data_IF_731112230500
#
_entry.id   IF_731112230500
#
_cell.length_a   1.000
_cell.length_b   1.000
_cell.length_c   1.000
_cell.angle_alpha   90.00
_cell.angle_beta   90.00
_cell.angle_gamma   90.00
#
_symmetry.space_group_name_H-M   'P 1'
#
loop_
_entity.id
_entity.type
_entity.pdbx_description
1 polymer ?
#
# COMPACT_ATOMS: atom_id res chain seq x y z
N UNK A 1 -2.47 18.24 -5.89
CA UNK A 1 -2.05 16.41 -6.00
C UNK A 1 -3.54 16.03 -6.46
N UNK A 2 -3.12 14.76 -7.57
CA UNK A 2 -4.78 14.45 -7.47
C UNK A 2 -4.55 13.30 -6.61
N UNK A 3 -5.26 13.69 -6.07
CA UNK A 3 -6.58 12.46 -4.86
C UNK A 3 -6.89 11.50 -5.75
N UNK A 4 -5.93 10.02 -5.36
CA UNK A 4 -6.14 9.18 -6.06
C UNK A 4 -7.21 8.49 -4.88
N UNK A 5 -8.02 7.70 -5.48
CA UNK A 5 -9.70 7.43 -5.19
C UNK A 5 -8.88 6.41 -4.25
N UNK A 6 -9.75 6.13 -2.81
CA UNK A 6 -9.64 4.75 -2.13
C UNK A 6 -9.33 3.75 -2.95
N UNK A 7 -7.98 3.24 -2.38
CA UNK A 7 -8.06 1.41 -2.55
C UNK A 7 -9.36 0.75 -1.93
N UNK A 8 -10.40 -0.35 -3.18
CA UNK A 8 -10.80 -1.38 -2.64
C UNK A 8 -10.43 -2.46 -2.41
N UNK A 9 -9.79 -2.62 -0.59
CA UNK A 9 -8.93 -3.97 -0.47
C UNK A 9 -9.98 -5.43 0.47
N UNK A 10 -11.56 -4.52 0.08
CA UNK A 10 -12.29 -5.66 0.52
C UNK A 10 -11.75 -7.56 -0.16
N UNK A 11 -11.72 -7.51 -1.28
CA UNK A 11 -11.55 -8.33 -1.94
C UNK A 11 -10.38 -9.48 -1.01
N UNK A 12 -9.07 -9.12 -1.27
CA UNK A 12 -7.97 -9.03 -0.26
C UNK A 12 -8.54 -9.77 1.44
N UNK A 13 -9.48 -8.71 1.93
CA UNK A 13 -9.54 -9.26 3.55
C UNK A 13 -10.56 -10.45 3.16
N UNK A 14 -11.60 -10.32 2.11
CA UNK A 14 -12.19 -11.73 2.30
C UNK A 14 -11.53 -12.91 2.31
N UNK A 15 -10.14 -13.22 0.77
CA UNK A 15 -9.54 -14.02 0.61
C UNK A 15 -8.52 -14.50 2.41
N UNK A 16 -8.77 -13.80 3.29
CA UNK A 16 -7.63 -13.48 4.45
C UNK A 16 -8.36 -14.48 5.20
N UNK A 17 -9.73 -13.95 5.76
CA UNK A 17 -10.84 -14.89 6.63
C UNK A 17 -10.99 -16.18 5.65
N UNK A 18 -11.19 -16.57 4.46
CA UNK A 18 -10.92 -17.64 3.84
C UNK A 18 -10.09 -18.63 4.81
N UNK A 19 -9.17 -17.93 4.27
CA UNK A 19 -7.60 -19.16 4.74
C UNK A 19 -7.53 -19.19 5.97
N UNK A 20 -8.02 -18.28 6.74
CA UNK A 20 -8.05 -18.30 8.61
C UNK A 20 -9.05 -19.19 8.56
N UNK A 21 -10.06 -19.35 8.44
CA UNK A 21 -11.07 -20.15 8.65
C UNK A 21 -10.61 -21.71 8.02
N UNK A 22 -10.48 -22.12 7.21
CA UNK A 22 -9.24 -22.74 6.19
C UNK A 22 -8.42 -23.68 7.28
N UNK A 23 -7.39 -22.75 7.76
CA UNK A 23 -6.07 -23.19 8.47
C UNK A 23 -6.75 -23.30 10.37
N UNK A 24 -7.81 -22.93 10.47
CA UNK A 24 -8.57 -22.81 11.95
C UNK A 24 -9.05 -24.55 11.75
N UNK A 25 -9.20 -24.70 10.88
CA UNK A 25 -10.19 -25.79 10.77
C UNK A 25 -9.12 -27.43 10.02
N UNK A 26 -8.49 -26.72 10.08
CA UNK A 26 -7.26 -28.29 9.09
C UNK A 26 -7.61 -28.60 7.67
N UNK A 27 -8.13 -27.64 7.02
CA UNK A 27 -8.14 -27.45 5.36
C UNK A 27 -7.12 -27.72 4.68
N UNK A 28 -6.47 -28.99 3.93
CA UNK A 28 -5.34 -28.84 3.02
C UNK A 28 -5.24 -28.00 1.78
N UNK A 29 -6.88 -27.55 1.46
CA UNK A 29 -6.25 -26.41 0.58
C UNK A 29 -7.60 -25.25 0.54
N UNK A 30 -7.20 -23.84 0.05
CA UNK A 30 -8.43 -23.12 -0.35
C UNK A 30 -9.18 -23.28 -1.66
N UNK A 31 -10.21 -23.14 -2.07
CA UNK A 31 -10.60 -23.03 -3.53
C UNK A 31 -11.69 -22.04 -3.51
N UNK A 32 -11.47 -21.08 -4.39
CA UNK A 32 -12.14 -20.32 -5.41
C UNK A 32 -12.52 -20.20 -6.37
N UNK A 33 -13.48 -19.63 -7.11
CA UNK A 33 -13.56 -19.35 -8.53
C UNK A 33 -12.60 -18.47 -8.87
N UNK A 34 -13.16 -18.84 -10.29
CA UNK A 34 -11.84 -17.30 -10.96
C UNK A 34 -12.40 -15.88 -10.95
N UNK A 35 -13.57 -15.88 -11.01
CA UNK A 35 -13.98 -14.35 -10.63
C UNK A 35 -13.50 -13.80 -9.42
N UNK A 36 -13.84 -14.64 -8.29
CA UNK A 36 -13.21 -14.33 -7.27
C UNK A 36 -11.36 -14.18 -6.96
N UNK A 37 -10.90 -14.91 -7.99
CA UNK A 37 -9.58 -14.91 -8.09
C UNK A 37 -9.16 -13.61 -8.55
N UNK A 38 -9.75 -13.61 -9.54
CA UNK A 38 -9.60 -12.25 -10.30
C UNK A 38 -9.89 -11.01 -9.75
N UNK A 39 -10.66 -10.93 -8.66
CA UNK A 39 -10.85 -9.97 -8.15
C UNK A 39 -9.75 -9.45 -6.57
N UNK A 40 -9.48 -10.43 -6.26
CA UNK A 40 -8.18 -10.73 -5.81
C UNK A 40 -6.97 -9.94 -6.24
N UNK A 41 -6.65 -10.71 -7.45
CA UNK A 41 -5.70 -9.81 -8.18
C UNK A 41 -5.33 -8.45 -8.52
N UNK A 42 -6.76 -8.44 -8.92
CA UNK A 42 -6.72 -6.91 -9.38
C UNK A 42 -6.52 -5.69 -8.11
N UNK A 43 -7.34 -5.97 -7.35
CA UNK A 43 -7.28 -5.82 -6.02
C UNK A 43 -5.49 -5.61 -5.19
N UNK A 44 -4.72 -6.95 -5.43
CA UNK A 44 -3.35 -6.54 -4.90
C UNK A 44 -2.79 -6.07 -5.85
N UNK A 45 -3.15 -6.04 -7.03
CA UNK A 45 -1.89 -5.51 -8.34
C UNK A 45 -2.15 -3.78 -7.91
N UNK A 46 -3.20 -3.74 -7.69
CA UNK A 46 -3.66 -1.94 -7.65
C UNK A 46 -2.47 -1.35 -5.98
N UNK A 47 -2.57 -1.88 -4.97
CA UNK A 47 -1.90 -1.94 -3.86
C UNK A 47 -0.56 -1.89 -4.12
N UNK A 48 0.05 -2.55 -4.82
CA UNK A 48 1.52 -3.41 -5.39
C UNK A 48 1.70 -1.82 -6.31
N UNK A 49 1.33 -1.68 -7.55
CA UNK A 49 1.56 -0.21 -8.04
C UNK A 49 1.23 1.00 -7.26
N UNK A 50 0.61 0.84 -6.06
CA UNK A 50 0.63 2.34 -5.26
C UNK A 50 1.55 2.41 -4.43
N UNK A 51 1.84 1.35 -3.39
CA UNK A 51 3.43 0.94 -2.88
C UNK A 51 4.93 1.55 -3.71
N UNK A 52 4.64 0.65 -5.08
CA UNK A 52 6.05 1.11 -6.07
C UNK A 52 6.00 2.62 -6.37
N UNK A 53 5.18 2.83 -6.72
CA UNK A 53 5.09 4.63 -7.06
C UNK A 53 5.23 5.46 -5.70
N UNK A 54 4.69 5.08 -4.40
CA UNK A 54 5.29 5.98 -3.22
C UNK A 54 6.51 5.42 -2.53
N UNK A 55 7.06 4.51 -3.14
CA UNK A 55 8.83 4.02 -3.12
C UNK A 55 9.24 5.05 -4.05
N UNK A 56 9.14 4.97 -5.57
CA UNK A 56 9.52 6.28 -6.11
C UNK A 56 9.11 7.67 -5.69
N UNK A 57 8.06 8.55 -5.12
CA UNK A 57 8.06 9.57 -4.56
C UNK A 57 8.91 9.67 -3.47
N UNK A 58 9.08 8.84 -2.79
CA UNK A 58 9.85 8.63 -1.14
C UNK A 58 11.29 9.24 -1.37
N UNK A 59 12.00 8.35 -2.85
CA UNK A 59 13.57 8.28 -3.08
C UNK A 59 13.56 9.82 -3.80
N UNK A 60 12.49 10.24 -4.71
CA UNK A 60 12.59 11.48 -5.24
C UNK A 60 12.53 12.77 -4.07
N UNK A 61 11.72 12.56 -3.20
CA UNK A 61 11.76 13.71 -1.91
C UNK A 61 13.39 13.45 -1.17
N UNK A 62 13.86 12.61 -1.12
CA UNK A 62 14.70 12.22 -0.01
C UNK A 62 16.38 12.55 -1.12
N UNK A 63 16.27 12.86 -2.47
CA UNK A 63 16.89 13.38 -3.37
C UNK A 63 17.00 15.16 -2.88
N UNK A 64 15.36 15.42 -2.79
CA UNK A 64 15.24 16.82 -3.10
C UNK A 64 15.84 17.79 -1.61
N UNK A 65 16.13 17.19 -0.60
CA UNK A 65 16.06 17.74 0.51
C UNK A 65 16.44 19.11 0.64
N UNK A 66 15.61 20.35 0.95
CA UNK A 66 15.81 21.86 0.84
C UNK A 66 17.54 21.76 1.59
N UNK A 67 18.36 22.92 1.23
CA UNK A 67 19.26 22.90 2.27
C UNK A 67 18.96 24.19 3.46
N UNK A 68 18.77 23.66 4.40
CA UNK A 68 17.95 23.86 5.62
C UNK A 68 19.05 25.18 5.78
N UNK A 69 18.75 26.58 5.19
CA UNK A 69 19.35 27.74 5.77
C UNK A 69 18.75 28.03 7.20
N UNK A 70 19.32 28.05 7.85
CA UNK A 70 18.78 28.12 9.70
C UNK A 70 19.90 30.02 9.32
N UNK A 71 18.86 30.89 9.45
CA UNK A 71 18.93 31.75 9.91
C UNK A 71 18.49 31.94 11.42
N UNK A 72 20.47 32.38 11.85
CA UNK A 72 20.90 32.72 13.17
C UNK A 72 20.44 34.15 12.95
N UNK A 73 19.36 34.40 13.71
CA UNK A 73 19.41 36.64 14.08
C UNK A 73 19.67 36.47 15.37
N UNK A 74 21.19 36.67 14.88
CA UNK A 74 22.45 37.49 15.80
C UNK A 74 22.01 38.11 16.52
N UNK A 75 21.10 38.61 17.54
CA UNK A 75 20.47 39.96 18.10
C UNK A 75 21.55 40.88 18.52
N UNK A 76 21.48 42.61 18.05
CA UNK A 76 22.40 43.11 18.26
C UNK A 76 22.27 43.68 19.37
N UNK A 77 23.58 43.92 20.31
CA UNK A 77 23.65 44.65 21.87
C UNK A 77 23.19 46.29 21.37
#
# INVERSE_FOLDING_TARGET
MQTKAPINTAPIERLLQQIKNADSSQQKQVTMDIANAKEVAYSLATVLARLAGNYETLITKADNQPDIEVKVDGGSL
#
